data_IF_466959509652
#
_entry.id   IF_466959509652
#
_cell.length_a   1.000
_cell.length_b   1.000
_cell.length_c   1.000
_cell.angle_alpha   90.00
_cell.angle_beta   90.00
_cell.angle_gamma   90.00
#
_symmetry.space_group_name_H-M   'P 1'
#
loop_
_entity.id
_entity.type
_entity.pdbx_description
1 polymer ?
#
# COMPACT_ATOMS: atom_id res chain seq x y z
N UNK A 1 -2.28 16.81 23.87
CA UNK A 1 -2.39 15.37 24.06
C UNK A 1 -2.56 14.76 22.81
N UNK A 2 -3.22 15.56 21.57
CA UNK A 2 -2.67 15.05 20.19
C UNK A 2 -1.52 14.73 20.00
N UNK A 3 -0.77 15.90 20.06
CA UNK A 3 0.86 15.96 19.31
C UNK A 3 1.66 14.89 20.79
N UNK A 4 1.57 15.32 21.89
CA UNK A 4 1.86 14.20 22.63
C UNK A 4 1.69 12.41 22.26
N UNK A 5 0.22 12.18 22.04
CA UNK A 5 0.19 10.83 21.09
C UNK A 5 1.39 10.77 19.58
N UNK A 6 1.39 11.70 19.08
CA UNK A 6 1.69 11.39 17.40
C UNK A 6 3.72 11.31 18.06
N UNK A 7 4.08 12.18 18.80
CA UNK A 7 5.32 12.02 19.60
C UNK A 7 5.79 10.83 19.88
N UNK A 8 5.06 9.95 20.45
CA UNK A 8 4.96 8.84 21.03
C UNK A 8 4.90 7.33 19.73
N UNK A 9 4.37 7.33 19.08
CA UNK A 9 4.30 6.89 17.58
C UNK A 9 5.44 6.67 17.10
N UNK A 10 6.32 8.26 16.85
CA UNK A 10 7.65 8.18 16.43
C UNK A 10 8.39 7.94 17.52
N UNK A 11 8.69 7.75 18.64
CA UNK A 11 9.08 7.39 19.48
C UNK A 11 9.21 5.66 19.60
N UNK A 12 8.17 5.02 18.33
CA UNK A 12 8.04 3.60 18.25
C UNK A 12 7.52 3.11 19.76
N UNK A 13 6.57 3.93 20.43
CA UNK A 13 5.74 3.37 21.46
C UNK A 13 4.73 2.43 20.74
N UNK A 14 3.80 1.63 21.38
CA UNK A 14 3.11 0.37 20.59
C UNK A 14 1.66 1.21 20.88
N UNK A 15 0.71 1.40 19.76
CA UNK A 15 -0.41 2.06 20.03
C UNK A 15 -1.47 1.76 18.83
N UNK A 16 -2.67 2.25 19.31
CA UNK A 16 -4.40 1.95 18.09
C UNK A 16 -4.47 2.72 17.89
N UNK A 17 -3.44 4.30 17.80
CA UNK A 17 -3.58 5.11 17.13
C UNK A 17 -4.55 5.54 15.82
N UNK A 18 -3.82 4.49 14.47
CA UNK A 18 -3.86 4.48 13.73
C UNK A 18 -4.96 3.24 13.06
N UNK A 19 -5.58 2.53 14.13
CA UNK A 19 -6.04 1.17 13.51
C UNK A 19 -7.50 1.83 13.64
N UNK A 20 -8.15 3.11 14.13
CA UNK A 20 -9.62 3.15 13.67
C UNK A 20 -9.59 3.81 12.13
N UNK A 21 -8.73 3.69 11.39
CA UNK A 21 -9.04 3.82 9.71
C UNK A 21 -9.38 2.43 9.33
N UNK A 22 -9.18 1.35 9.54
CA UNK A 22 -9.62 0.09 9.36
C UNK A 22 -10.88 -0.02 9.64
N UNK A 23 -11.97 0.39 10.29
CA UNK A 23 -13.03 0.66 10.89
C UNK A 23 -14.02 1.34 10.34
N UNK A 24 -13.09 2.27 9.18
CA UNK A 24 -14.22 3.76 8.49
C UNK A 24 -15.65 3.10 7.67
N UNK A 25 -15.04 1.78 7.11
CA UNK A 25 -16.45 0.71 6.17
C UNK A 25 -17.52 0.62 7.27
N UNK A 26 -17.16 0.09 8.63
CA UNK A 26 -17.78 -0.64 9.15
C UNK A 26 -17.33 0.00 10.51
N UNK A 27 -17.84 0.97 11.25
CA UNK A 27 -17.92 1.47 12.38
C UNK A 27 -18.48 1.09 13.19
N UNK A 28 -19.66 0.37 13.42
CA UNK A 28 -20.24 -0.64 14.01
C UNK A 28 -19.54 -1.54 14.77
N UNK A 29 -18.39 -2.55 13.82
CA UNK A 29 -17.25 -3.24 14.72
C UNK A 29 -16.51 -2.95 15.29
N UNK A 30 -16.69 -1.54 15.57
CA UNK A 30 -15.10 -0.84 16.00
C UNK A 30 -15.27 -1.30 17.59
N UNK A 31 -14.84 -2.09 18.65
CA UNK A 31 -14.73 -2.25 19.79
C UNK A 31 -14.34 -0.29 20.43
N UNK A 32 -15.52 -0.84 21.84
CA UNK A 32 -14.95 0.52 22.85
C UNK A 32 -13.98 0.32 23.29
N UNK A 33 -13.66 1.21 24.69
CA UNK A 33 -12.56 0.93 25.43
C UNK A 33 -12.39 -1.05 26.08
N UNK A 34 -13.54 -1.57 25.81
CA UNK A 34 -13.19 -2.88 26.75
C UNK A 34 -12.62 -4.13 26.29
N UNK A 35 -11.71 -3.36 24.90
CA UNK A 35 -10.88 -4.48 24.10
C UNK A 35 -10.10 -3.83 23.16
N UNK A 36 -8.72 -4.11 22.71
CA UNK A 36 -7.87 -3.83 22.10
C UNK A 36 -8.43 -4.13 20.59
N UNK A 37 -8.22 -3.23 19.57
CA UNK A 37 -8.96 -3.10 18.15
C UNK A 37 -8.38 -3.90 17.21
N UNK A 38 -8.75 -4.92 16.87
CA UNK A 38 -8.19 -5.58 15.87
C UNK A 38 -9.27 -6.00 14.47
N UNK A 39 -8.74 -5.40 13.70
CA UNK A 39 -9.73 -4.98 12.29
C UNK A 39 -9.71 -6.14 11.76
N UNK A 40 -8.68 -7.06 11.55
CA UNK A 40 -8.99 -8.21 10.58
C UNK A 40 -9.55 -9.48 11.56
N UNK A 41 -10.13 -9.49 12.51
CA UNK A 41 -11.06 -10.27 13.73
C UNK A 41 -12.53 -10.01 13.95
N UNK A 42 -12.62 -8.41 13.53
CA UNK A 42 -13.72 -7.57 13.42
C UNK A 42 -14.15 -7.49 11.69
N UNK A 43 -13.58 -8.32 10.85
CA UNK A 43 -14.19 -8.14 9.75
C UNK A 43 -14.36 -6.92 9.10
N UNK A 44 -12.89 -6.07 9.81
CA UNK A 44 -12.27 -4.99 8.34
C UNK A 44 -11.32 -5.28 7.36
N UNK A 45 -11.68 -4.80 6.52
CA UNK A 45 -10.36 -5.09 5.40
C UNK A 45 -9.69 -3.61 4.90
N UNK A 46 -8.60 -4.36 4.47
CA UNK A 46 -7.54 -2.89 4.16
C UNK A 46 -6.24 -3.42 3.43
N UNK A 47 -6.84 -2.89 2.51
CA UNK A 47 -5.54 -2.52 1.65
C UNK A 47 -4.64 -1.55 0.80
N UNK A 48 -3.36 -1.49 0.86
CA UNK A 48 -3.11 0.04 0.43
C UNK A 48 -2.26 0.07 -1.03
N UNK A 49 -2.31 1.03 -1.54
CA UNK A 49 -1.78 1.35 -3.28
C UNK A 49 -0.77 2.80 -2.72
N UNK A 50 0.51 2.45 -2.61
CA UNK A 50 1.55 3.72 -1.99
C UNK A 50 2.39 3.54 -3.05
N UNK A 51 2.24 4.38 -4.37
CA UNK A 51 3.62 4.91 -5.22
C UNK A 51 4.33 6.12 -4.45
N UNK A 52 5.57 5.78 -5.05
CA UNK A 52 5.66 7.08 -4.99
C UNK A 52 5.42 8.65 -6.00
N UNK A 53 5.40 9.46 -6.19
CA UNK A 53 5.07 10.11 -6.76
C UNK A 53 6.12 12.02 -6.79
N UNK A 54 6.41 11.92 -7.95
CA UNK A 54 7.10 13.68 -8.34
C UNK A 54 7.15 14.28 -7.47
N UNK A 55 7.65 14.56 -6.74
CA UNK A 55 7.29 16.64 -6.04
C UNK A 55 7.18 17.62 -6.92
N UNK A 56 6.00 17.40 -7.74
CA UNK A 56 6.08 18.38 -8.89
C UNK A 56 4.27 18.50 -8.72
N UNK A 57 4.15 20.14 -8.68
CA UNK A 57 2.13 20.10 -8.73
C UNK A 57 1.50 19.04 -9.64
N UNK A 58 2.23 19.30 -11.34
CA UNK A 58 1.70 18.84 -11.81
C UNK A 58 1.17 17.06 -12.08
N UNK A 59 2.56 16.64 -11.40
CA UNK A 59 1.97 15.01 -10.98
C UNK A 59 1.13 14.90 -9.98
N UNK A 60 1.38 15.35 -8.89
CA UNK A 60 0.36 15.47 -7.68
C UNK A 60 -0.90 15.54 -8.34
N UNK A 61 -1.43 16.54 -9.16
CA UNK A 61 -2.52 16.98 -9.58
C UNK A 61 -2.90 15.72 -10.61
N UNK A 62 -2.02 15.23 -11.58
CA UNK A 62 -2.52 13.99 -12.31
C UNK A 62 -2.49 12.41 -11.19
N UNK A 63 -1.87 12.39 -10.69
CA UNK A 63 -1.82 11.51 -9.45
C UNK A 63 -3.51 11.20 -8.73
N UNK A 64 -4.13 12.66 -8.42
CA UNK A 64 -5.25 13.23 -7.66
C UNK A 64 -6.58 12.27 -8.48
N UNK A 65 -6.30 12.88 -9.77
CA UNK A 65 -7.08 12.91 -11.03
C UNK A 65 -7.38 11.51 -10.95
N UNK A 66 -6.06 10.66 -11.29
CA UNK A 66 -6.51 9.33 -11.98
C UNK A 66 -6.78 8.36 -10.36
N UNK A 67 -6.37 8.79 -9.08
CA UNK A 67 -7.20 8.10 -7.87
C UNK A 67 -8.26 8.61 -8.02
N UNK A 68 -9.31 9.25 -8.30
CA UNK A 68 -10.58 10.30 -8.25
C UNK A 68 -11.38 9.64 -9.30
N UNK A 69 -10.84 9.05 -10.45
CA UNK A 69 -11.26 8.24 -11.71
C UNK A 69 -11.51 6.38 -11.30
N UNK A 70 -10.86 6.33 -10.58
CA UNK A 70 -10.61 5.04 -10.32
C UNK A 70 -11.64 4.26 -9.02
N UNK A 71 -11.33 5.00 -8.08
CA UNK A 71 -11.83 4.26 -7.16
C UNK A 71 -13.12 4.38 -6.84
N UNK A 72 -14.04 5.56 -7.33
CA UNK A 72 -15.69 5.54 -7.36
C UNK A 72 -16.40 4.43 -7.99
N UNK A 73 -15.45 3.71 -8.86
CA UNK A 73 -16.35 2.98 -9.87
C UNK A 73 -16.00 1.53 -8.50
N UNK A 74 -15.21 1.34 -8.39
CA UNK A 74 -15.19 0.08 -6.91
C UNK A 74 -15.77 0.27 -5.65
N UNK A 75 -16.78 1.37 -5.63
CA UNK A 75 -17.28 1.80 -4.74
C UNK A 75 -16.26 2.17 -3.20
N UNK A 76 -15.19 2.80 -3.74
CA UNK A 76 -13.80 3.12 -2.19
C UNK A 76 -14.06 4.82 -2.48
N UNK A 77 -13.48 5.34 -1.37
CA UNK A 77 -13.50 6.75 -1.10
C UNK A 77 -11.82 6.97 -1.73
N UNK A 78 -11.52 8.06 -2.64
CA UNK A 78 -10.73 8.13 -2.80
C UNK A 78 -9.75 9.07 -1.68
N UNK A 79 -9.36 8.66 -0.33
CA UNK A 79 -8.60 9.25 0.18
C UNK A 79 -7.35 8.89 0.14
N UNK A 80 -6.61 10.29 -0.06
CA UNK A 80 -5.11 10.09 -0.29
C UNK A 80 -4.36 11.15 0.41
N UNK A 81 -3.11 10.74 1.38
CA UNK A 81 -2.07 11.30 1.72
C UNK A 81 -1.30 11.35 0.62
N UNK A 82 -0.56 12.41 1.15
CA UNK A 82 0.98 12.87 0.37
C UNK A 82 2.02 13.00 1.85
N UNK A 83 2.90 12.00 1.60
CA UNK A 83 4.20 12.34 2.47
C UNK A 83 5.86 12.77 1.82
N UNK A 84 6.03 13.75 2.00
CA UNK A 84 7.50 14.00 1.46
C UNK A 84 8.36 13.38 1.95
N UNK A 85 8.68 12.95 1.20
CA UNK A 85 10.24 12.07 1.61
C UNK A 85 11.83 12.75 1.20
N UNK A 86 11.63 13.63 -0.09
CA UNK A 86 12.82 14.32 -0.36
C UNK A 86 12.54 15.64 -1.60
N UNK A 87 13.08 16.55 -1.53
CA UNK A 87 13.02 17.45 -2.38
C UNK A 87 12.33 17.31 -3.86
N UNK A 88 12.28 15.77 -4.46
CA UNK A 88 11.77 15.24 -5.63
C UNK A 88 10.94 14.07 -5.39
N UNK A 89 10.52 13.52 -4.62
CA UNK A 89 9.87 12.62 -4.39
C UNK A 89 8.97 12.47 -3.41
N UNK A 90 7.58 12.51 -3.39
CA UNK A 90 6.65 12.12 -2.60
C UNK A 90 5.82 10.91 -2.22
N UNK A 91 6.24 10.11 -0.83
CA UNK A 91 4.93 9.17 -0.77
C UNK A 91 3.46 9.15 -1.07
N UNK A 92 3.10 8.46 -1.31
CA UNK A 92 1.55 8.73 -1.43
C UNK A 92 0.62 7.58 -1.23
N UNK A 93 0.08 7.47 -0.32
CA UNK A 93 -0.57 6.87 0.26
C UNK A 93 -2.08 6.54 -0.01
N UNK A 94 -3.01 4.83 -0.38
CA UNK A 94 -4.41 5.74 -0.27
C UNK A 94 -4.52 3.93 0.04
N UNK A 95 -6.06 4.06 1.65
CA UNK A 95 -6.67 3.14 2.32
C UNK A 95 -7.14 2.50 1.28
N UNK A 96 -7.50 1.05 1.00
CA UNK A 96 -8.37 0.66 0.57
C UNK A 96 -9.00 -0.23 1.76
N UNK A 97 -10.84 1.10 1.71
CA UNK A 97 -10.99 -0.05 3.33
C UNK A 97 -12.57 -0.71 2.69
N UNK A 98 -12.63 -1.88 3.08
CA UNK A 98 -14.11 -2.40 2.95
C UNK A 98 -13.95 -3.48 3.87
N UNK A 99 -15.62 -4.05 3.94
CA UNK A 99 -15.77 -4.81 4.87
C UNK A 99 -15.52 -6.65 3.99
N UNK A 100 -15.08 -7.40 5.21
CA UNK A 100 -14.12 -8.80 5.03
C UNK A 100 -15.87 -9.30 4.80
N UNK A 101 -16.75 -8.98 5.55
CA UNK A 101 -17.70 -10.14 5.36
C UNK A 101 -18.66 -10.11 4.54
N UNK A 102 -18.61 -8.88 3.30
CA UNK A 102 -19.30 -9.25 2.61
C UNK A 102 -18.29 -9.13 0.86
N UNK A 103 -18.35 -10.14 0.52
CA UNK A 103 -17.56 -10.96 -0.74
C UNK A 103 -17.40 -9.77 -2.11
N UNK A 104 -18.29 -9.37 -2.30
CA UNK A 104 -18.78 -7.93 -3.43
C UNK A 104 -17.47 -6.93 -2.68
N UNK A 105 -17.67 -6.50 -1.61
CA UNK A 105 -16.43 -5.61 -1.18
C UNK A 105 -15.09 -6.12 -1.42
N UNK A 106 -15.11 -7.24 -0.89
CA UNK A 106 -13.78 -8.21 -1.07
C UNK A 106 -12.81 -7.83 -2.31
N UNK A 107 -14.36 -8.20 -3.84
CA UNK A 107 -13.82 -8.18 -5.13
C UNK A 107 -13.31 -6.77 -5.36
N UNK A 108 -14.68 -6.27 -5.55
CA UNK A 108 -14.07 -4.22 -5.61
C UNK A 108 -12.60 -4.18 -5.02
N UNK A 109 -12.33 -4.27 -4.04
CA UNK A 109 -11.51 -3.80 -3.22
C UNK A 109 -9.98 -4.15 -4.02
N UNK A 110 -10.45 -5.41 -4.44
CA UNK A 110 -9.02 -5.96 -4.77
C UNK A 110 -8.41 -5.76 -6.22
N UNK A 111 -9.87 -5.69 -7.72
CA UNK A 111 -9.95 -4.94 -8.22
C UNK A 111 -9.55 -3.64 -8.52
N UNK A 112 -10.22 -2.94 -7.83
CA UNK A 112 -9.92 -1.60 -7.52
C UNK A 112 -8.25 -1.30 -7.15
N UNK A 113 -7.63 -2.07 -6.28
CA UNK A 113 -5.95 -1.75 -6.26
C UNK A 113 -5.59 -2.00 -7.27
N UNK A 114 -5.93 -3.78 -8.17
CA UNK A 114 -5.12 -3.86 -9.88
C UNK A 114 -5.20 -2.73 -10.40
N UNK A 115 -6.69 -1.92 -10.67
CA UNK A 115 -7.14 -1.11 -11.50
C UNK A 115 -5.69 0.11 -11.25
N UNK A 116 -6.11 0.61 -10.05
CA UNK A 116 -4.71 1.86 -9.85
C UNK A 116 -3.23 1.66 -9.75
N UNK A 117 -2.96 -0.30 -9.68
CA UNK A 117 -1.61 -0.47 -10.21
C UNK A 117 -1.55 -0.11 -11.63
N UNK A 118 -2.15 -1.00 -12.40
CA UNK A 118 -1.98 -0.95 -13.49
C UNK A 118 -1.81 0.78 -14.59
N UNK A 119 -2.90 1.71 -14.22
CA UNK A 119 -3.05 2.83 -14.75
C UNK A 119 -1.62 3.59 -13.91
N UNK A 120 -1.61 3.46 -12.67
CA UNK A 120 -0.25 4.26 -12.37
C UNK A 120 0.85 3.92 -12.71
N UNK A 121 1.28 2.16 -13.11
CA UNK A 121 2.67 2.15 -14.13
C UNK A 121 2.48 2.56 -15.19
N UNK A 122 1.26 2.86 -15.86
CA UNK A 122 1.20 3.62 -16.99
C UNK A 122 1.77 5.13 -16.82
N UNK A 123 1.32 5.90 -15.89
CA UNK A 123 1.17 7.30 -15.22
C UNK A 123 3.01 7.62 -15.01
N UNK A 124 3.98 6.31 -14.64
CA UNK A 124 5.11 6.53 -14.25
C UNK A 124 4.95 7.21 -12.15
N UNK A 125 3.47 6.19 -12.08
CA UNK A 125 3.58 5.91 -10.48
C UNK A 125 4.14 4.67 -9.62
N UNK A 126 5.42 4.13 -9.38
CA UNK A 126 5.50 3.37 -9.48
C UNK A 126 5.80 3.31 -8.00
N UNK A 127 4.69 1.52 -7.53
CA UNK A 127 4.49 2.04 -5.76
C UNK A 127 5.82 1.35 -5.09
N UNK A 128 6.23 1.75 -4.10
CA UNK A 128 7.55 1.61 -3.30
C UNK A 128 8.03 0.36 -2.59
N UNK A 129 6.48 -0.62 -2.61
CA UNK A 129 6.41 -1.56 -2.19
C UNK A 129 5.52 -2.56 -2.50
N UNK A 130 5.64 -3.77 -3.40
CA UNK A 130 4.80 -4.54 -3.92
C UNK A 130 4.14 -5.88 -2.97
N UNK A 131 3.08 -6.37 -3.02
CA UNK A 131 2.42 -7.66 -3.20
C UNK A 131 3.21 -8.71 -3.70
N UNK A 132 3.18 -10.16 -3.12
CA UNK A 132 3.58 -11.40 -3.95
C UNK A 132 2.86 -11.21 -5.54
N UNK A 133 1.81 -11.03 -5.79
CA UNK A 133 0.94 -10.92 -7.60
C UNK A 133 1.98 -9.91 -7.98
N UNK A 134 1.68 -8.43 -7.29
CA UNK A 134 2.42 -7.57 -8.29
C UNK A 134 4.03 -7.76 -8.62
N UNK A 135 4.58 -8.64 -7.54
CA UNK A 135 5.97 -8.77 -8.28
C UNK A 135 6.10 -9.63 -9.53
N UNK A 136 5.25 -10.29 -9.83
CA UNK A 136 5.23 -11.09 -10.97
C UNK A 136 5.61 -9.87 -12.01
N UNK A 137 4.99 -8.95 -12.00
CA UNK A 137 4.91 -8.08 -12.93
C UNK A 137 6.34 -7.21 -13.08
N UNK A 138 7.43 -7.78 -12.59
CA UNK A 138 8.97 -7.01 -12.36
C UNK A 138 9.73 -7.64 -13.80
N UNK A 139 10.17 -6.62 -14.11
CA UNK A 139 10.77 -6.86 -15.54
C UNK A 139 12.25 -8.03 -15.30
N UNK A 140 11.77 -9.18 -15.58
CA UNK A 140 13.34 -9.86 -14.62
C UNK A 140 14.44 -9.31 -15.72
N UNK A 141 14.59 -8.92 -16.88
CA UNK A 141 15.28 -8.84 -17.84
C UNK A 141 16.01 -7.17 -17.76
N UNK A 142 15.44 -6.95 -16.81
CA UNK A 142 16.47 -5.31 -16.55
C UNK A 142 17.67 -5.74 -16.00
N UNK A 143 18.62 -4.56 -16.21
CA UNK A 143 19.83 -4.56 -15.96
C UNK A 143 19.92 -4.56 -14.25
N UNK A 144 18.88 -3.70 -13.42
CA UNK A 144 18.88 -3.66 -12.22
C UNK A 144 18.71 -5.35 -11.60
N UNK A 145 17.16 -5.61 -11.89
CA UNK A 145 16.99 -7.03 -11.53
C UNK A 145 18.04 -7.78 -11.70
N UNK A 146 18.87 -8.06 -12.89
CA UNK A 146 19.87 -9.08 -13.04
C UNK A 146 20.54 -8.93 -12.25
N UNK A 147 21.13 -7.65 -12.25
CA UNK A 147 22.30 -7.46 -10.80
C UNK A 147 21.85 -7.86 -9.61
N UNK A 148 20.97 -7.30 -9.02
CA UNK A 148 19.72 -7.45 -7.68
C UNK A 148 20.32 -9.38 -7.38
N UNK A 149 19.72 -9.90 -8.53
CA UNK A 149 19.05 -11.37 -8.21
C UNK A 149 21.19 -12.15 -8.23
N UNK A 150 21.75 -11.36 -9.08
CA UNK A 150 23.28 -11.96 -8.78
C UNK A 150 24.05 -11.84 -7.41
N UNK A 151 23.84 -10.70 -6.62
CA UNK A 151 23.86 -10.47 -5.75
C UNK A 151 23.21 -11.39 -4.85
N UNK A 152 21.62 -11.31 -4.61
CA UNK A 152 21.06 -12.35 -3.88
C UNK A 152 21.70 -13.71 -3.73
N UNK A 153 21.79 -13.71 -5.16
CA UNK A 153 22.25 -15.50 -5.20
C UNK A 153 23.91 -16.07 -4.20
N UNK A 154 24.77 -15.02 -4.83
CA UNK A 154 26.24 -14.98 -4.35
C UNK A 154 26.03 -14.74 -2.71
N UNK A 155 24.83 -14.08 -2.29
CA UNK A 155 24.93 -13.98 -0.61
C UNK A 155 23.83 -14.98 0.13
N UNK A 156 22.94 -15.71 -0.92
CA UNK A 156 22.36 -16.67 -0.35
C UNK A 156 21.88 -18.09 -1.44
N UNK A 157 23.07 -18.70 -2.21
CA UNK A 157 23.20 -19.72 -3.03
C UNK A 157 21.62 -20.43 -2.83
N UNK A 158 21.56 -20.96 -1.87
CA UNK A 158 20.58 -21.99 -1.48
C UNK A 158 18.93 -21.00 -1.83
N UNK A 159 19.00 -20.00 -1.90
CA UNK A 159 17.42 -19.56 -1.78
C UNK A 159 16.42 -19.44 -0.73
N UNK A 160 17.13 -19.41 1.15
CA UNK A 160 16.55 -19.32 1.89
C UNK A 160 15.86 -18.28 2.22
N UNK A 161 16.36 -17.56 2.16
CA UNK A 161 15.86 -15.92 2.99
C UNK A 161 14.75 -15.63 1.73
N UNK A 162 14.08 -15.22 2.03
CA UNK A 162 12.67 -14.61 1.66
C UNK A 162 12.50 -14.97 0.12
N UNK A 163 12.47 -16.29 -0.26
CA UNK A 163 12.24 -17.08 -1.53
C UNK A 163 11.43 -15.73 -2.41
N UNK A 164 11.76 -16.02 -3.72
CA UNK A 164 10.81 -15.13 -4.70
C UNK A 164 10.34 -13.81 -4.52
N UNK A 165 10.83 -12.93 -2.79
CA UNK A 165 10.77 -11.80 -2.75
C UNK A 165 11.51 -10.46 -3.49
N UNK A 166 11.10 -9.59 -4.65
CA UNK A 166 12.17 -9.08 -5.00
C UNK A 166 13.00 -9.70 -5.50
N UNK A 167 12.98 -10.78 -6.27
CA UNK A 167 14.33 -11.61 -6.96
C UNK A 167 13.24 -11.98 -8.12
N UNK A 168 13.12 -10.84 -9.33
CA UNK A 168 12.78 -11.69 -10.07
C UNK A 168 13.25 -12.55 -11.49
N UNK A 169 14.79 -12.29 -10.83
CA UNK A 169 15.75 -13.23 -11.94
C UNK A 169 16.34 -14.15 -11.16
N UNK A 170 16.55 -15.29 -11.38
CA UNK A 170 17.24 -16.50 -11.41
C UNK A 170 18.06 -16.48 -12.33
N UNK A 171 19.62 -16.64 -11.74
CA UNK A 171 20.10 -16.71 -12.88
C UNK A 171 20.82 -18.14 -13.10
#
# INVERSE_FOLDING_TARGET
EKLSAGMEVMQGKPSQVALPLAYWRNPRVRPDKSRLMNPAKDGCGLLWYAPLVPAKVSSMKAFIEMVRSITPKYNIEPMITFTNLSGISTDSTIPIVFDLENPQAVEDAHACLQALFDEGLKQGFIPYRLNIQQQLELNANSTFWKTAGKIAHALDPAGIISPDRYNPYKP
#
